data_IF_512874888168
#
_entry.id   IF_512874888168
#
_cell.length_a   1.000
_cell.length_b   1.000
_cell.length_c   1.000
_cell.angle_alpha   90.00
_cell.angle_beta   90.00
_cell.angle_gamma   90.00
#
_symmetry.space_group_name_H-M   'P 1'
#
loop_
_entity.id
_entity.type
_entity.pdbx_description
1 polymer ?
#
# COMPACT_ATOMS: atom_id res chain seq x y z
N UNK A 1 40.52 25.42 -11.39
CA UNK A 1 40.41 24.33 -10.65
C UNK A 1 38.79 24.65 -9.24
N UNK A 2 39.00 25.73 -8.79
CA UNK A 2 38.19 26.01 -8.16
C UNK A 2 36.50 25.76 -8.68
N UNK A 3 36.40 26.37 -9.86
CA UNK A 3 35.29 26.49 -10.56
C UNK A 3 34.86 25.00 -11.37
N UNK A 4 35.88 24.35 -11.27
CA UNK A 4 35.77 22.72 -11.69
C UNK A 4 35.04 21.74 -10.24
N UNK A 5 35.65 22.38 -9.42
CA UNK A 5 35.31 21.35 -8.12
C UNK A 5 33.94 21.84 -7.82
N UNK A 6 33.23 23.05 -7.89
CA UNK A 6 31.68 23.28 -7.68
C UNK A 6 31.22 22.62 -9.01
N UNK A 7 31.58 22.78 -10.07
CA UNK A 7 30.29 21.98 -10.81
C UNK A 7 30.29 20.07 -10.32
N UNK A 8 31.54 19.66 -10.26
CA UNK A 8 31.26 18.29 -9.51
C UNK A 8 30.94 17.96 -8.74
N UNK A 9 30.26 19.10 -7.59
CA UNK A 9 29.52 18.91 -6.47
C UNK A 9 28.16 19.30 -6.74
N UNK A 10 27.61 19.66 -7.87
CA UNK A 10 26.20 19.81 -7.93
C UNK A 10 25.54 18.79 -9.34
N UNK A 11 26.51 18.17 -9.37
CA UNK A 11 26.38 16.50 -10.80
C UNK A 11 25.75 15.52 -9.25
N UNK A 12 26.30 15.42 -8.18
CA UNK A 12 26.01 14.30 -7.17
C UNK A 12 24.78 14.87 -6.47
N UNK A 13 24.05 15.98 -6.06
CA UNK A 13 23.40 16.33 -6.07
C UNK A 13 21.66 15.88 -6.48
N UNK A 14 22.11 15.44 -7.64
CA UNK A 14 20.68 15.20 -8.39
C UNK A 14 20.57 13.56 -8.54
N UNK A 15 21.11 12.97 -7.83
CA UNK A 15 20.77 11.39 -7.59
C UNK A 15 20.06 10.69 -6.39
N UNK A 16 20.00 12.01 -5.54
CA UNK A 16 19.74 12.11 -4.17
C UNK A 16 17.52 11.47 -4.00
N UNK A 17 17.37 11.07 -5.10
CA UNK A 17 16.15 10.45 -4.73
C UNK A 17 16.01 9.34 -4.85
N UNK A 18 16.32 8.39 -3.73
CA UNK A 18 15.76 7.55 -3.08
C UNK A 18 14.00 7.55 -2.95
N UNK A 19 13.78 6.47 -4.04
CA UNK A 19 12.40 6.09 -3.36
C UNK A 19 12.34 4.59 -2.05
N UNK A 20 12.41 4.86 -1.02
CA UNK A 20 11.97 4.19 -0.18
C UNK A 20 11.30 3.06 -0.87
N UNK A 21 12.20 2.05 -0.73
CA UNK A 21 11.98 0.86 -1.51
C UNK A 21 11.10 0.12 -0.33
N UNK A 22 9.86 -0.11 -1.12
CA UNK A 22 8.92 -0.43 -0.14
C UNK A 22 9.24 -1.90 0.47
N UNK A 23 9.58 -2.45 1.42
CA UNK A 23 10.35 -3.55 1.98
C UNK A 23 9.22 -4.94 1.58
N UNK A 24 10.33 -5.84 0.50
CA UNK A 24 9.57 -6.71 -0.27
C UNK A 24 9.15 -7.54 0.17
N UNK A 25 7.92 -8.05 0.05
CA UNK A 25 6.89 -8.91 0.55
C UNK A 25 7.05 -10.04 0.62
N UNK A 26 7.36 -11.22 1.36
CA UNK A 26 6.74 -12.58 1.45
C UNK A 26 6.53 -12.67 -0.18
N UNK A 27 7.03 -13.53 -0.77
CA UNK A 27 6.35 -14.44 -1.85
C UNK A 27 4.86 -14.37 -1.84
N UNK A 28 3.82 -14.04 -1.80
CA UNK A 28 2.64 -14.38 -2.14
C UNK A 28 2.39 -15.76 -2.54
N UNK A 29 1.73 -16.39 -1.85
CA UNK A 29 1.73 -18.35 -2.44
C UNK A 29 0.89 -18.37 -3.62
N UNK A 30 0.28 -17.18 -4.04
CA UNK A 30 -0.27 -17.13 -5.57
C UNK A 30 0.41 -15.66 -5.76
N UNK A 31 1.27 -16.22 -7.40
CA UNK A 31 2.50 -15.46 -7.99
C UNK A 31 1.55 -14.62 -8.69
N UNK A 32 0.35 -14.79 -9.18
CA UNK A 32 -0.80 -13.94 -9.75
C UNK A 32 -1.22 -12.42 -9.00
N UNK A 33 -0.74 -12.44 -7.70
CA UNK A 33 -1.10 -11.31 -6.39
C UNK A 33 0.09 -11.03 -5.79
N UNK A 34 1.08 -10.43 -6.47
CA UNK A 34 2.35 -9.64 -5.41
C UNK A 34 1.20 -8.89 -4.07
N UNK A 35 2.01 -9.23 -3.20
CA UNK A 35 1.67 -8.61 -2.14
C UNK A 35 2.42 -7.54 -1.63
N UNK A 36 2.07 -6.14 -1.46
CA UNK A 36 3.06 -5.47 -0.93
C UNK A 36 2.82 -4.61 0.72
N UNK A 37 4.14 -4.25 1.22
CA UNK A 37 3.84 -3.99 3.01
C UNK A 37 4.35 -3.02 3.08
N UNK A 38 3.48 -1.58 3.09
CA UNK A 38 3.49 -0.68 3.29
C UNK A 38 3.89 0.08 4.21
N UNK A 39 3.35 -0.46 5.41
CA UNK A 39 3.99 -0.10 6.76
C UNK A 39 3.46 -0.49 7.82
N UNK A 40 4.39 -0.37 8.93
CA UNK A 40 3.78 -0.70 10.38
C UNK A 40 3.74 0.44 11.62
N UNK A 41 2.83 0.23 12.21
CA UNK A 41 2.12 1.30 13.48
C UNK A 41 1.55 0.21 14.57
N UNK A 42 2.05 0.22 15.59
CA UNK A 42 1.40 -0.17 16.93
C UNK A 42 1.29 -1.90 16.63
N UNK A 43 2.03 -2.61 16.24
CA UNK A 43 1.65 -3.74 15.86
C UNK A 43 1.29 -4.06 14.55
N UNK A 44 0.50 -3.34 14.09
CA UNK A 44 -0.60 -3.51 12.51
C UNK A 44 0.49 -2.95 11.30
N UNK A 45 0.55 -4.30 11.14
CA UNK A 45 1.33 -4.00 9.30
C UNK A 45 -0.80 -3.79 8.51
N UNK A 46 0.15 -2.67 7.20
CA UNK A 46 -0.62 -2.89 6.44
C UNK A 46 -0.13 -3.22 5.03
N UNK A 47 -0.64 -4.08 4.36
CA UNK A 47 -0.64 -4.32 3.33
C UNK A 47 -1.06 -4.03 1.47
N UNK A 48 -0.92 -3.81 0.42
CA UNK A 48 -1.68 -4.05 -0.50
C UNK A 48 -1.64 -4.77 -1.93
N UNK A 49 -2.48 -5.19 -2.46
CA UNK A 49 -2.42 -6.25 -3.76
C UNK A 49 -2.83 -5.41 -4.74
N UNK A 50 -2.98 -5.79 -5.95
CA UNK A 50 -3.72 -5.20 -7.64
C UNK A 50 -4.64 -6.13 -7.83
N UNK A 51 -5.72 -5.23 -7.57
CA UNK A 51 -6.90 -6.46 -8.50
C UNK A 51 -7.53 -5.94 -9.19
N UNK A 52 -7.51 -6.32 -10.64
CA UNK A 52 -7.95 -5.75 -11.42
C UNK A 52 -7.76 -3.73 -11.82
N UNK A 53 -6.51 -3.40 -12.22
CA UNK A 53 -6.55 -1.79 -11.45
C UNK A 53 -6.51 -1.08 -10.20
N UNK A 54 -7.54 -1.82 -9.40
CA UNK A 54 -8.13 -1.32 -8.14
C UNK A 54 -6.50 -2.11 -7.21
N UNK A 55 -6.31 -1.24 -6.05
CA UNK A 55 -5.63 -1.04 -5.04
C UNK A 55 -6.45 -1.44 -4.25
N UNK A 56 -5.98 -2.60 -3.56
CA UNK A 56 -6.80 -3.74 -2.41
C UNK A 56 -6.10 -3.78 -0.73
N UNK A 57 -6.74 -2.61 -0.02
CA UNK A 57 -5.59 -2.56 1.20
C UNK A 57 -6.13 -3.77 2.19
N UNK A 58 -5.17 -3.91 3.03
CA UNK A 58 -5.77 -4.98 4.17
C UNK A 58 -4.54 -5.01 5.71
N UNK A 59 -4.89 -5.26 6.80
CA UNK A 59 -3.77 -5.56 7.72
C UNK A 59 -3.68 -6.73 8.18
N UNK A 60 -2.39 -6.78 8.77
CA UNK A 60 -2.32 -8.18 9.70
C UNK A 60 -3.69 -8.24 11.28
N UNK A 61 -4.31 -7.55 11.18
CA UNK A 61 -5.21 -7.40 12.70
C UNK A 61 -6.27 -7.93 11.89
N UNK A 62 -6.94 -9.04 12.80
CA UNK A 62 -8.45 -9.33 12.73
C UNK A 62 -9.21 -8.56 13.21
N UNK A 63 -10.81 -8.71 12.65
CA UNK A 63 -11.58 -7.96 13.26
C UNK A 63 -12.31 -6.86 11.74
N UNK A 64 -13.57 -6.89 12.03
CA UNK A 64 -14.70 -5.87 11.10
C UNK A 64 -13.88 -4.34 10.41
N UNK A 65 -13.42 -4.09 10.25
CA UNK A 65 -13.19 -2.46 9.29
C UNK A 65 -14.56 -2.40 8.09
N UNK A 66 -15.37 -1.48 8.70
CA UNK A 66 -16.45 -0.64 7.98
C UNK A 66 -16.12 0.40 7.96
N UNK A 67 -15.90 1.00 6.65
CA UNK A 67 -16.35 2.94 6.39
C UNK A 67 -16.95 3.39 5.92
N UNK A 68 -17.81 4.14 5.64
CA UNK A 68 -19.20 4.70 4.54
C UNK A 68 -18.46 6.19 4.54
N UNK A 69 -18.46 7.20 3.33
CA UNK A 69 -18.10 7.73 2.42
C UNK A 69 -19.19 8.24 1.71
N UNK A 70 -20.06 9.57 1.44
CA UNK A 70 -20.44 9.85 0.26
C UNK A 70 -20.12 10.19 -1.06
N UNK A 71 -20.69 10.04 -1.97
CA UNK A 71 -20.00 10.30 -3.34
C UNK A 71 -21.25 10.99 -3.82
N UNK A 72 -20.76 11.82 -5.20
CA UNK A 72 -21.72 12.50 -5.87
C UNK A 72 -22.68 11.60 -7.29
N UNK A 73 -23.19 11.64 -6.80
CA UNK A 73 -23.69 10.85 -8.57
C UNK A 73 -25.14 11.57 -9.33
N UNK A 74 -24.28 12.35 -10.25
CA UNK A 74 -25.10 13.04 -10.84
C UNK A 74 -25.70 14.54 -10.28
N UNK A 75 -26.70 14.51 -10.00
CA UNK A 75 -27.52 15.67 -8.77
C UNK A 75 -28.03 14.72 -7.57
N UNK A 76 -27.78 13.82 -7.21
CA UNK A 76 -27.85 13.29 -6.08
C UNK A 76 -26.34 12.56 -5.46
N UNK A 77 -27.18 12.08 -4.21
CA UNK A 77 -25.41 12.12 -2.63
C UNK A 77 -26.12 10.17 -2.29
N UNK A 78 -24.87 9.59 -2.82
CA UNK A 78 -24.98 8.13 -2.38
C UNK A 78 -24.03 8.08 -0.85
N UNK A 79 -24.70 7.57 -0.14
CA UNK A 79 -23.72 7.18 0.82
C UNK A 79 -23.61 5.74 0.92
N UNK A 80 -21.85 5.61 0.30
CA UNK A 80 -21.46 4.21 0.21
C UNK A 80 -20.84 3.48 1.53
N UNK A 81 -21.20 2.05 1.34
CA UNK A 81 -20.56 1.72 3.05
C UNK A 81 -19.31 0.80 2.42
N UNK A 82 -18.49 0.50 2.58
CA UNK A 82 -17.50 -0.28 2.75
C UNK A 82 -17.00 -1.32 3.63
N UNK A 83 -17.08 -2.55 3.68
CA UNK A 83 -16.61 -3.59 4.57
C UNK A 83 -15.27 -3.90 4.02
N UNK A 84 -14.55 -4.25 4.79
CA UNK A 84 -13.24 -5.00 4.28
C UNK A 84 -13.34 -6.41 4.99
N UNK A 85 -13.47 -7.58 3.96
CA UNK A 85 -13.19 -8.28 3.78
C UNK A 85 -12.33 -9.20 5.16
N UNK A 86 -12.74 -9.59 6.51
CA UNK A 86 -11.32 -9.79 7.54
C UNK A 86 -11.22 -11.44 7.31
N UNK A 87 -10.25 -12.22 7.28
CA UNK A 87 -10.21 -13.36 7.48
C UNK A 87 -10.59 -13.80 9.02
N UNK A 88 -11.94 -14.29 8.76
CA UNK A 88 -12.48 -15.39 10.10
C UNK A 88 -11.88 -16.09 10.31
N UNK A 89 -10.44 -16.35 10.35
CA UNK A 89 -9.93 -17.49 11.27
C UNK A 89 -10.06 -18.78 10.42
N UNK A 90 -10.46 -18.92 9.74
CA UNK A 90 -10.47 -20.52 9.08
C UNK A 90 -9.17 -20.96 8.61
N UNK A 91 -8.59 -21.78 9.94
CA UNK A 91 -7.67 -22.51 9.72
C UNK A 91 -7.78 -23.35 8.51
N UNK A 92 -6.76 -23.94 7.94
CA UNK A 92 -6.82 -24.81 6.78
C UNK A 92 -7.16 -26.04 7.72
N UNK A 93 -8.22 -26.56 7.19
CA UNK A 93 -8.84 -27.78 7.21
C UNK A 93 -8.62 -28.45 5.53
N UNK A 94 -7.41 -28.43 4.76
CA UNK A 94 -7.52 -29.78 3.68
C UNK A 94 -6.22 -30.03 3.17
#
# INVERSE_FOLDING_TARGET
>A
MKKIIIISIALLALTACESKQVEEVKASSNQSYPVEKLFTVDGITVYRFRDNDRYVYFTNRTGDVQYSYQKRVGKATENVKVQTMCNNGQENQH
#
